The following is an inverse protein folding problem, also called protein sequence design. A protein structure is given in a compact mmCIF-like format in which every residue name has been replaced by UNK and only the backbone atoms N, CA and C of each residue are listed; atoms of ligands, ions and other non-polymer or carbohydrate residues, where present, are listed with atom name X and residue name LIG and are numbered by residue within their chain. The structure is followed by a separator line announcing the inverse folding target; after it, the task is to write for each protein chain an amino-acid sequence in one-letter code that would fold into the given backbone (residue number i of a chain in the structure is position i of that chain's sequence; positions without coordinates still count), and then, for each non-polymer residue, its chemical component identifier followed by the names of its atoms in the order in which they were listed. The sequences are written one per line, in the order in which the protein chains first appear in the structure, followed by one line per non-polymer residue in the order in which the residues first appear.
data_IF_068671857087
#
_entry.id   IF_068671857087
#
_cell.length_a   1.000
_cell.length_b   1.000
_cell.length_c   1.000
_cell.angle_alpha   90.00
_cell.angle_beta   90.00
_cell.angle_gamma   90.00
#
_symmetry.space_group_name_H-M   'P 1'
#
loop_
_entity.id
_entity.type
_entity.pdbx_description
1 polymer ?
#
# COMPACT_ATOMS: atom_id res chain seq x y z
N UNK A 1 -10.37 -11.39 13.02
CA UNK A 1 -9.54 -11.04 11.64
C UNK A 1 -9.74 -12.14 10.81
N UNK A 2 -9.86 -13.25 10.95
CA UNK A 2 -10.40 -14.23 10.07
C UNK A 2 -12.19 -13.55 9.64
N UNK A 3 -12.99 -13.11 9.90
CA UNK A 3 -14.01 -12.46 9.21
C UNK A 3 -14.15 -11.08 8.65
N UNK A 4 -12.67 -10.34 9.10
CA UNK A 4 -12.34 -9.20 8.04
C UNK A 4 -11.97 -9.74 6.52
N UNK A 5 -10.86 -10.90 6.67
CA UNK A 5 -10.83 -11.49 5.30
C UNK A 5 -12.04 -11.68 4.91
N UNK A 6 -13.09 -12.78 4.95
CA UNK A 6 -14.25 -12.87 4.62
C UNK A 6 -15.08 -11.25 3.76
N UNK A 7 -15.30 -10.48 4.45
CA UNK A 7 -15.75 -9.43 4.31
C UNK A 7 -14.83 -8.89 3.31
N UNK A 8 -13.96 -8.33 3.42
CA UNK A 8 -13.21 -8.02 1.98
C UNK A 8 -13.18 -8.84 0.98
N UNK A 9 -13.40 -10.22 0.79
CA UNK A 9 -13.47 -11.03 0.16
C UNK A 9 -15.20 -11.05 -1.01
N UNK A 10 -15.96 -10.90 -0.04
CA UNK A 10 -17.06 -9.71 -0.52
C UNK A 10 -16.83 -9.12 -0.82
N UNK A 11 -16.79 -7.44 -0.96
CA UNK A 11 -15.99 -6.54 -1.02
C UNK A 11 -15.95 -6.46 -2.50
N UNK A 12 -14.93 -7.87 -2.91
CA UNK A 12 -14.32 -7.28 -4.09
C UNK A 12 -15.06 -8.36 -5.11
N UNK A 13 -16.29 -9.02 -4.69
CA UNK A 13 -17.76 -9.52 -5.70
C UNK A 13 -18.64 -8.64 -5.88
N UNK A 14 -18.93 -7.74 -4.83
CA UNK A 14 -19.67 -6.74 -5.08
C UNK A 14 -19.00 -5.66 -5.84
N UNK A 15 -17.84 -5.33 -5.96
CA UNK A 15 -17.48 -4.26 -6.71
C UNK A 15 -17.37 -4.76 -8.20
N UNK A 16 -17.49 -5.54 -8.75
CA UNK A 16 -17.65 -6.48 -10.14
C UNK A 16 -18.31 -6.06 -10.51
N UNK A 17 -18.19 -5.18 -12.24
CA UNK A 17 -19.02 -3.99 -12.68
C UNK A 17 -19.65 -2.65 -12.46
N UNK A 18 -18.67 -2.53 -11.09
CA UNK A 18 -19.03 -1.02 -10.25
C UNK A 18 -17.86 -0.33 -11.39
N UNK A 19 -18.33 1.11 -11.49
CA UNK A 19 -17.40 1.72 -12.48
C UNK A 19 -16.12 2.46 -11.46
N UNK A 20 -15.20 1.86 -11.75
CA UNK A 20 -13.96 2.56 -11.00
C UNK A 20 -13.87 3.92 -10.75
N UNK A 21 -14.28 4.75 -11.67
CA UNK A 21 -14.27 6.09 -11.41
C UNK A 21 -15.04 6.22 -9.90
N UNK A 22 -16.54 5.95 -9.74
CA UNK A 22 -17.19 6.02 -8.48
C UNK A 22 -17.03 5.66 -7.54
N UNK A 23 -16.20 4.42 -7.40
CA UNK A 23 -15.47 3.79 -6.37
C UNK A 23 -14.38 4.78 -6.20
N UNK A 24 -13.44 5.50 -6.63
CA UNK A 24 -12.18 6.06 -6.29
C UNK A 24 -13.17 7.61 -5.53
N UNK A 25 -13.57 7.85 -6.27
CA UNK A 25 -14.01 9.41 -6.28
C UNK A 25 -15.27 9.15 -4.61
N UNK A 26 -15.58 8.63 -3.99
CA UNK A 26 -16.14 8.28 -3.29
C UNK A 26 -14.94 7.41 -2.08
N UNK A 27 -13.76 6.74 -2.61
CA UNK A 27 -12.80 6.82 -1.41
C UNK A 27 -12.52 8.06 -1.20
N UNK A 28 -12.39 8.57 -2.43
CA UNK A 28 -11.37 10.34 -1.77
C UNK A 28 -12.11 10.92 -0.93
N UNK A 29 -13.33 11.11 -1.54
CA UNK A 29 -14.27 12.37 -0.84
C UNK A 29 -14.46 11.89 1.11
N UNK A 30 -14.67 10.11 0.84
CA UNK A 30 -14.38 9.64 2.65
C UNK A 30 -13.74 9.78 3.18
N UNK A 31 -12.76 9.16 2.85
CA UNK A 31 -11.62 8.71 3.75
C UNK A 31 -10.35 10.08 3.52
N UNK A 32 -10.78 11.23 2.56
CA UNK A 32 -10.65 12.50 2.38
C UNK A 32 -10.84 13.79 3.95
N UNK A 33 -12.00 13.53 3.80
CA UNK A 33 -13.06 14.16 5.12
C UNK A 33 -12.41 13.59 6.39
N UNK A 34 -12.00 12.41 6.55
CA UNK A 34 -11.54 11.93 7.51
C UNK A 34 -10.52 12.30 7.97
N UNK A 35 -9.51 12.01 6.96
CA UNK A 35 -8.09 12.04 7.44
C UNK A 35 -7.78 13.72 7.59
N UNK A 36 -8.18 14.55 6.97
CA UNK A 36 -8.07 16.19 7.03
C UNK A 36 -8.71 16.15 8.38
N UNK A 37 -10.09 15.72 8.39
CA UNK A 37 -10.77 16.18 9.81
C UNK A 37 -10.06 16.02 10.99
N UNK A 38 -9.49 14.27 10.92
CA UNK A 38 -8.78 13.98 12.16
C UNK A 38 -7.17 14.83 12.52
N UNK A 39 -6.63 15.05 11.79
CA UNK A 39 -5.19 15.57 11.22
C UNK A 39 -5.87 17.21 11.76
N UNK A 40 -6.97 17.67 11.43
CA UNK A 40 -7.18 19.41 12.06
C UNK A 40 -7.58 19.07 13.54
N UNK A 41 -8.34 18.19 13.79
CA UNK A 41 -8.94 18.04 15.15
C UNK A 41 -7.63 17.58 16.35
N UNK A 42 -6.74 17.25 15.48
CA UNK A 42 -4.90 16.92 16.44
C UNK A 42 -4.46 17.86 16.61
N UNK A 43 -4.38 18.90 15.43
CA UNK A 43 -3.63 20.25 15.71
C UNK A 43 -4.28 21.07 16.57
N UNK A 44 -5.94 21.02 16.56
CA UNK A 44 -6.04 22.01 17.82
C UNK A 44 -6.68 21.37 18.99
N UNK A 45 -6.05 19.89 19.32
CA UNK A 45 -5.82 19.36 20.80
C UNK A 45 -7.27 18.66 20.98
N UNK A 46 -8.25 18.43 20.51
CA UNK A 46 -9.23 17.62 20.23
C UNK A 46 -9.20 15.92 19.89
N UNK A 47 -8.58 15.62 19.66
CA UNK A 47 -7.79 14.36 19.37
C UNK A 47 -6.47 14.31 19.70
N UNK A 48 -5.48 13.27 20.74
CA UNK A 48 -4.28 13.47 21.28
C UNK A 48 -3.17 13.20 19.78
N UNK A 49 -2.46 13.95 19.84
CA UNK A 49 -1.27 13.66 18.91
C UNK A 49 -0.35 12.69 19.63
N UNK A 50 -0.35 11.74 19.27
CA UNK A 50 0.64 10.39 20.14
C UNK A 50 2.10 10.37 19.56
N UNK A 51 2.80 10.54 20.27
CA UNK A 51 4.54 11.25 19.80
C UNK A 51 4.98 9.67 20.41
N UNK A 52 5.99 9.14 19.31
CA UNK A 52 6.61 8.23 19.71
C UNK A 52 8.53 8.97 19.55
N UNK A 53 9.05 8.50 20.71
CA UNK A 53 10.55 8.36 20.12
C UNK A 53 11.06 7.16 19.64
N UNK A 54 12.04 7.50 18.54
CA UNK A 54 12.39 6.60 17.82
C UNK A 54 14.43 7.06 17.21
N UNK A 55 15.28 6.44 18.47
CA UNK A 55 16.14 6.97 18.47
C UNK A 55 16.76 8.16 18.61
N UNK A 56 15.78 9.03 19.42
CA UNK A 56 15.86 10.62 19.88
C UNK A 56 15.02 11.02 17.88
N UNK A 57 14.19 10.56 17.95
CA UNK A 57 13.32 11.22 16.61
C UNK A 57 12.04 11.11 17.64
N UNK A 58 11.26 12.62 17.12
CA UNK A 58 9.99 12.40 17.72
C UNK A 58 9.17 12.46 16.88
N UNK A 59 8.13 11.50 16.33
CA UNK A 59 7.08 11.10 15.33
C UNK A 59 5.78 11.32 15.73
N UNK A 60 4.82 11.98 15.22
CA UNK A 60 3.58 12.53 15.47
C UNK A 60 2.71 11.78 14.83
N UNK A 61 1.89 10.87 15.04
CA UNK A 61 0.76 10.31 14.30
C UNK A 61 -0.25 11.10 14.11
N UNK A 62 -0.94 12.81 14.33
CA UNK A 62 -1.51 13.54 14.16
C UNK A 62 -3.07 12.63 14.19
N UNK A 63 -3.37 12.26 15.23
CA UNK A 63 -4.74 11.61 15.91
C UNK A 63 -5.02 10.03 15.01
N UNK A 64 -3.94 9.66 14.83
CA UNK A 64 -3.71 8.44 14.49
C UNK A 64 -3.41 7.61 15.18
N UNK A 65 -3.07 5.97 15.42
CA UNK A 65 -2.65 5.78 16.60
C UNK A 65 -1.24 5.35 16.24
N UNK A 66 -0.28 5.04 15.08
CA UNK A 66 0.82 5.27 14.30
C UNK A 66 0.85 6.58 13.67
N UNK A 67 2.00 6.94 13.60
CA UNK A 67 2.85 7.89 12.61
C UNK A 67 2.50 7.24 11.47
N UNK A 68 2.82 6.03 10.90
CA UNK A 68 2.67 5.03 9.73
C UNK A 68 1.25 5.38 9.40
N UNK A 69 0.08 4.88 10.00
CA UNK A 69 -0.84 4.80 9.79
C UNK A 69 -1.49 6.39 8.79
N UNK A 70 -1.18 7.17 9.81
CA UNK A 70 -1.21 8.72 8.75
C UNK A 70 -0.62 9.12 7.46
N UNK A 71 0.55 8.10 7.69
CA UNK A 71 1.43 8.62 6.22
C UNK A 71 0.92 7.47 5.09
N UNK A 72 0.47 6.20 5.36
CA UNK A 72 -0.26 5.75 4.77
C UNK A 72 -1.76 5.82 4.23
N UNK A 73 -2.27 6.46 5.09
CA UNK A 73 -3.12 7.23 4.24
C UNK A 73 -2.91 8.39 3.53
N UNK A 74 -2.47 9.33 3.81
CA UNK A 74 -1.62 10.02 2.30
C UNK A 74 -1.19 9.39 1.42
N UNK A 75 -0.38 8.56 1.49
CA UNK A 75 0.07 8.05 0.18
C UNK A 75 -1.27 7.04 -0.53
N UNK A 76 -1.72 6.69 -0.23
CA UNK A 76 -3.31 6.03 -0.67
C UNK A 76 -4.17 7.17 -1.15
N UNK A 77 -4.23 8.29 -0.38
CA UNK A 77 -5.24 8.94 -0.79
C UNK A 77 -4.57 10.06 -1.84
N UNK A 78 -3.19 10.49 -2.13
CA UNK A 78 -2.50 10.85 -3.11
C UNK A 78 -2.20 10.12 -4.21
N UNK A 79 -2.13 8.84 -4.38
CA UNK A 79 -2.18 7.84 -5.42
C UNK A 79 -3.92 7.99 -5.87
N UNK A 80 -4.87 7.76 -5.55
CA UNK A 80 -6.09 7.63 -6.03
C UNK A 80 -6.39 9.35 -6.14
N UNK A 81 -6.11 10.63 -5.85
CA UNK A 81 -6.70 11.63 -6.55
C UNK A 81 -5.77 12.28 -7.45
N UNK A 82 -4.13 11.84 -7.90
CA UNK A 82 -3.55 11.40 -9.26
C UNK A 82 -4.09 10.96 -10.07
N UNK A 83 -4.49 9.93 -9.36
CA UNK A 83 -5.04 8.62 -10.99
C UNK A 83 -6.14 9.51 -11.29
N UNK A 84 -7.19 10.01 -10.39
CA UNK A 84 -8.73 10.59 -10.96
C UNK A 84 -8.15 12.17 -11.12
N UNK A 85 -6.97 12.61 -11.43
CA UNK A 85 -6.46 13.82 -12.04
C UNK A 85 -5.84 13.44 -13.33
N UNK A 86 -5.14 12.13 -13.26
CA UNK A 86 -4.15 11.49 -14.29
C UNK A 86 -3.97 12.61 -15.53
N UNK A 87 -4.64 13.57 -16.08
CA UNK A 87 -4.55 13.90 -17.31
C UNK A 87 -4.44 15.59 -16.62
N UNK A 88 -4.56 16.20 -15.82
CA UNK A 88 -4.49 17.64 -15.40
C UNK A 88 -3.39 17.55 -14.54
N UNK A 89 -3.15 19.06 -13.94
CA UNK A 89 -2.89 19.71 -13.02
C UNK A 89 -1.23 18.85 -12.53
N UNK A 90 -0.33 18.14 -13.74
CA UNK A 90 0.88 17.62 -13.37
C UNK A 90 1.68 18.23 -12.42
N UNK A 91 2.24 19.31 -12.80
CA UNK A 91 3.04 20.63 -11.94
C UNK A 91 2.54 20.58 -10.43
N UNK A 92 1.04 21.35 -10.13
CA UNK A 92 0.42 20.97 -8.97
C UNK A 92 0.86 19.71 -8.12
N UNK A 93 0.33 18.74 -8.55
CA UNK A 93 0.33 17.14 -7.92
C UNK A 93 1.41 16.69 -7.67
N UNK A 94 2.58 17.29 -8.60
CA UNK A 94 3.85 16.91 -8.58
C UNK A 94 4.66 17.65 -7.55
N UNK A 95 4.81 18.78 -7.05
CA UNK A 95 4.78 20.05 -6.13
C UNK A 95 4.43 19.35 -4.74
N UNK A 96 2.73 19.07 -4.57
CA UNK A 96 1.90 18.86 -3.55
C UNK A 96 3.15 17.43 -3.25
N UNK A 97 2.96 16.33 -3.94
CA UNK A 97 3.80 15.26 -3.67
C UNK A 97 5.32 15.14 -3.03
N UNK A 98 6.10 16.10 -3.59
CA UNK A 98 7.26 16.72 -3.13
C UNK A 98 7.15 16.39 -1.58
N UNK A 99 6.13 18.22 -1.44
CA UNK A 99 6.00 18.81 0.01
C UNK A 99 5.10 17.68 0.90
N UNK A 100 4.31 17.14 0.50
CA UNK A 100 3.87 15.97 1.59
C UNK A 100 5.13 14.72 1.66
N UNK A 101 5.78 14.13 0.81
CA UNK A 101 6.62 13.59 1.47
C UNK A 101 7.91 14.13 2.24
N UNK A 102 7.69 15.62 2.22
CA UNK A 102 9.11 15.94 3.21
C UNK A 102 8.37 16.28 4.43
N UNK A 103 6.72 16.54 4.40
CA UNK A 103 6.07 16.67 5.39
C UNK A 103 6.42 15.26 6.40
N UNK A 104 6.07 14.51 5.43
CA UNK A 104 5.95 12.70 6.21
C UNK A 104 7.45 12.52 6.71
N UNK A 105 8.74 12.76 6.21
CA UNK A 105 9.47 12.55 6.84
C UNK A 105 9.90 13.50 8.12
N UNK A 106 9.49 14.70 7.62
CA UNK A 106 9.90 15.96 8.82
C UNK A 106 9.09 15.58 10.22
N UNK A 107 7.86 15.13 9.94
CA UNK A 107 6.61 15.04 11.27
C UNK A 107 6.64 13.86 11.66
N UNK A 108 6.44 12.68 11.04
CA UNK A 108 6.43 11.56 10.63
C UNK A 108 7.04 10.18 11.11
N UNK A 109 8.78 10.67 10.69
CA UNK A 109 9.70 9.81 9.81
C UNK A 109 9.57 8.52 9.13
N UNK A 110 8.33 8.89 8.21
CA UNK A 110 7.63 7.36 7.80
C UNK A 110 8.30 7.09 6.56
N UNK A 111 9.73 6.80 6.33
CA UNK A 111 10.10 6.84 5.40
C UNK A 111 9.67 6.18 4.11
N UNK A 112 9.36 5.02 4.25
CA UNK A 112 8.80 4.09 3.05
C UNK A 112 7.77 4.82 2.43
N UNK A 113 6.89 5.44 3.30
CA UNK A 113 5.61 5.52 2.73
C UNK A 113 5.74 7.43 1.84
N UNK A 114 7.11 8.06 2.29
CA UNK A 114 7.09 9.51 1.92
C UNK A 114 8.10 9.22 0.61
N UNK A 115 8.89 7.84 0.69
CA UNK A 115 9.52 7.68 -0.47
C UNK A 115 8.76 6.81 -1.62
N UNK A 116 7.48 6.20 -1.20
CA UNK A 116 6.50 6.04 -2.33
C UNK A 116 5.65 6.81 -2.56
N UNK A 117 5.53 7.75 -1.93
CA UNK A 117 4.95 9.39 -2.63
C UNK A 117 5.96 9.98 -3.72
N UNK A 118 7.17 9.93 -3.74
CA UNK A 118 7.95 10.52 -4.45
C UNK A 118 7.83 9.43 -6.01
N UNK A 119 8.18 8.22 -5.53
CA UNK A 119 7.82 6.74 -6.67
C UNK A 119 6.89 7.29 -7.47
N UNK A 120 5.35 7.67 -6.63
CA UNK A 120 4.44 7.48 -7.35
C UNK A 120 4.53 9.40 -8.30
N UNK A 121 4.98 10.20 -7.75
CA UNK A 121 4.69 11.72 -8.64
C UNK A 121 5.81 11.32 -9.42
N UNK A 122 6.65 10.52 -9.78
CA UNK A 122 7.66 10.55 -10.45
C UNK A 122 6.95 9.51 -12.05
N UNK A 123 6.05 8.81 -11.35
CA UNK A 123 5.64 7.75 -12.07
C UNK A 123 4.37 8.34 -12.89
N UNK A 124 3.55 9.31 -12.43
CA UNK A 124 3.07 10.21 -12.62
C UNK A 124 2.94 11.03 -14.16
N UNK A 125 4.39 11.69 -13.32
CA UNK A 125 5.18 12.60 -14.67
C UNK A 125 5.20 11.85 -16.14
N UNK A 126 6.21 10.60 -15.13
CA UNK A 126 5.95 9.83 -17.27
C UNK A 126 5.20 9.19 -17.50
N UNK A 127 3.97 8.89 -17.14
CA UNK A 127 2.82 8.86 -17.87
C UNK A 127 2.44 9.67 -18.39
N UNK A 128 2.44 11.27 -17.81
CA UNK A 128 1.57 12.45 -18.43
C UNK A 128 2.63 12.80 -19.75
N UNK A 129 4.02 12.57 -19.74
CA UNK A 129 4.67 13.25 -20.74
C UNK A 129 4.57 12.51 -21.79
N UNK A 130 4.74 10.69 -21.28
CA UNK A 130 4.68 9.91 -21.99
C UNK A 130 3.36 9.25 -23.35
N UNK A 131 2.40 10.32 -22.91
CA UNK A 131 1.03 9.71 -23.61
C UNK A 131 0.49 8.35 -23.57
N UNK A 132 1.30 7.85 -22.54
CA UNK A 132 0.71 5.98 -22.13
C UNK A 132 1.79 4.97 -22.49
N UNK A 133 2.61 5.78 -23.02
CA UNK A 133 3.52 4.71 -24.15
C UNK A 133 4.86 3.80 -23.32
N UNK A 134 3.84 2.30 -23.69
CA UNK A 134 4.47 1.27 -22.26
C UNK A 134 5.98 1.17 -22.55
N UNK A 135 6.88 1.09 -21.66
CA UNK A 135 8.35 0.60 -21.56
C UNK A 135 8.47 -1.21 -21.99
N UNK A 136 9.18 -1.76 -22.32
CA UNK A 136 8.92 -3.09 -22.06
C UNK A 136 8.93 -3.67 -20.86
N UNK A 137 9.74 -3.38 -19.95
CA UNK A 137 9.81 -3.73 -18.63
C UNK A 137 8.47 -3.81 -17.63
N UNK A 138 7.14 -2.83 -18.50
CA UNK A 138 5.93 -2.95 -18.06
C UNK A 138 5.20 -4.28 -17.69
N UNK A 139 5.66 -5.21 -18.57
CA UNK A 139 5.50 -6.56 -18.76
C UNK A 139 5.51 -7.59 -17.30
N UNK A 140 6.49 -6.95 -16.35
CA UNK A 140 7.05 -7.25 -15.69
C UNK A 140 6.41 -7.14 -13.98
N UNK A 141 5.58 -5.79 -14.24
CA UNK A 141 4.57 -5.36 -13.25
C UNK A 141 3.37 -5.81 -12.88
N UNK A 142 3.12 -6.93 -13.78
CA UNK A 142 1.50 -7.77 -13.15
C UNK A 142 2.27 -8.92 -12.24
N UNK A 143 3.79 -9.40 -12.07
CA UNK A 143 3.93 -10.38 -11.29
C UNK A 143 4.92 -9.38 -9.87
N UNK A 144 4.72 -8.21 -10.03
CA UNK A 144 5.42 -7.49 -8.43
C UNK A 144 4.99 -7.99 -7.51
N UNK A 145 4.16 -8.29 -7.03
CA UNK A 145 3.84 -8.98 -5.51
C UNK A 145 4.06 -10.33 -5.64
N UNK A 146 4.12 -11.02 -6.46
CA UNK A 146 4.90 -12.55 -6.40
C UNK A 146 6.33 -12.03 -5.86
N UNK A 147 7.25 -10.97 -6.69
CA UNK A 147 8.52 -10.89 -6.40
C UNK A 147 8.64 -9.99 -5.09
N UNK A 148 7.87 -9.19 -4.82
CA UNK A 148 7.86 -8.71 -3.23
C UNK A 148 7.66 -9.60 -2.24
N UNK A 149 6.52 -10.52 -2.63
CA UNK A 149 6.22 -11.12 -1.14
C UNK A 149 7.72 -12.36 -1.06
N UNK A 150 7.87 -12.90 -2.42
CA UNK A 150 8.98 -13.61 -2.70
C UNK A 150 9.65 -13.69 -1.62
N UNK A 151 10.68 -12.11 -1.95
CA UNK A 151 12.39 -11.59 -1.37
C UNK A 151 11.59 -11.23 -0.01
N UNK A 152 10.41 -10.91 0.26
CA UNK A 152 10.54 -10.17 2.16
C UNK A 152 10.03 -11.62 2.88
N UNK A 153 9.67 -12.47 2.68
CA UNK A 153 9.29 -13.60 3.15
C UNK A 153 10.33 -14.66 3.37
N UNK A 154 11.34 -14.38 2.25
CA UNK A 154 12.61 -15.22 1.94
C UNK A 154 13.37 -14.73 3.06
N UNK A 155 13.89 -13.25 3.10
CA UNK A 155 15.02 -12.85 3.93
C UNK A 155 13.98 -12.32 5.38
N UNK A 156 13.00 -12.44 5.80
CA UNK A 156 12.76 -12.61 6.98
C UNK A 156 12.87 -14.35 7.59
N UNK A 157 12.26 -15.28 6.47
CA UNK A 157 12.70 -16.91 7.05
C UNK A 157 14.46 -16.77 7.16
N UNK A 158 15.18 -16.14 6.65
CA UNK A 158 16.77 -16.61 6.70
C UNK A 158 17.34 -15.30 7.29
N UNK A 159 16.48 -14.48 8.38
CA UNK A 159 17.24 -13.37 8.70
C UNK A 159 18.06 -14.21 10.20
N UNK A 160 19.06 -13.73 10.27
CA UNK A 160 20.24 -13.77 11.68
C UNK A 160 21.28 -12.96 11.78
N UNK A 161 20.88 -12.59 13.09
CA UNK A 161 22.13 -11.80 13.65
C UNK A 161 23.74 -12.21 13.43
N UNK A 162 23.75 -13.12 13.04
CA UNK A 162 25.20 -13.36 12.99
C UNK A 162 25.45 -13.29 11.14
N UNK A 163 24.64 -12.69 10.67
CA UNK A 163 25.19 -12.59 9.11
C UNK A 163 24.83 -10.92 9.03
N UNK A 164 25.52 -10.18 8.86
CA UNK A 164 26.45 -8.80 8.60
C UNK A 164 25.19 -7.74 7.68
N UNK A 165 25.30 -8.90 6.54
CA UNK A 165 24.52 -8.13 5.10
C UNK A 165 22.81 -8.29 5.51
N UNK A 166 22.00 -9.24 6.14
CA UNK A 166 20.60 -9.19 7.07
C UNK A 166 20.66 -8.33 7.91
N UNK A 167 21.91 -8.21 8.79
CA UNK A 167 21.83 -7.30 10.03
C UNK A 167 21.33 -5.64 8.92
N UNK A 168 22.31 -5.24 8.26
CA UNK A 168 22.20 -4.11 7.70
C UNK A 168 21.24 -3.67 6.82
N UNK A 169 20.63 -4.90 6.20
CA UNK A 169 19.04 -5.07 5.35
C UNK A 169 18.28 -4.38 6.42
N UNK A 170 17.88 -5.24 7.83
CA UNK A 170 17.34 -4.58 8.88
C UNK A 170 17.52 -3.60 9.21
N UNK A 171 18.31 -3.03 9.82
CA UNK A 171 18.49 -1.65 9.56
C UNK A 171 17.57 -0.67 9.08
N UNK A 172 17.60 -0.86 7.56
CA UNK A 172 17.43 0.04 6.84
C UNK A 172 16.07 -0.08 6.86
N UNK A 173 15.73 -1.42 6.80
CA UNK A 173 14.13 -1.47 7.32
C UNK A 173 13.60 -1.64 8.92
N UNK A 174 14.51 -0.78 9.46
CA UNK A 174 13.79 -0.86 11.04
C UNK A 174 13.54 -1.78 12.06
N UNK A 175 14.16 -2.60 11.69
CA UNK A 175 13.89 -4.29 12.45
C UNK A 175 12.72 -5.25 12.12
N UNK A 176 12.71 -5.02 10.80
CA UNK A 176 11.14 -5.37 10.59
C UNK A 176 11.35 -6.85 10.23
N UNK A 177 12.66 -7.82 9.49
CA UNK A 177 13.35 -9.10 9.22
C UNK A 177 13.61 -9.48 10.55
N UNK A 178 13.43 -9.36 11.40
CA UNK A 178 13.74 -9.86 12.82
C UNK A 178 12.43 -10.18 13.37
N UNK A 179 11.36 -8.87 13.04
CA UNK A 179 10.23 -9.08 13.51
C UNK A 179 9.66 -10.42 12.86
N UNK A 180 9.58 -10.22 11.51
CA UNK A 180 9.45 -11.30 10.61
C UNK A 180 9.90 -12.87 10.74
N UNK A 181 11.21 -13.31 11.36
CA UNK A 181 11.85 -14.23 11.72
C UNK A 181 11.52 -14.49 12.80
N UNK A 182 10.73 -13.60 14.04
CA UNK A 182 10.29 -14.17 15.44
C UNK A 182 8.99 -14.56 15.30
N UNK A 183 8.63 -14.19 13.76
CA UNK A 183 6.82 -14.60 13.52
C UNK A 183 7.27 -16.09 13.49
N UNK A 184 7.99 -16.23 12.38
CA UNK A 184 8.36 -17.91 11.48
C UNK A 184 8.43 -18.41 12.95
N UNK A 185 9.28 -18.12 14.31
CA UNK A 185 10.04 -18.94 14.85
C UNK A 185 8.54 -19.33 16.48
N UNK A 186 8.11 -18.22 16.20
CA UNK A 186 6.89 -18.45 17.53
C UNK A 186 5.31 -19.05 16.64
N UNK A 187 4.95 -18.70 15.20
CA UNK A 187 3.69 -19.00 14.74
C UNK A 187 3.80 -20.36 13.73
N UNK A 188 4.94 -20.57 14.21
CA UNK A 188 5.24 -21.75 12.47
C UNK A 188 4.30 -21.38 11.25
N UNK A 189 4.15 -21.91 9.97
CA UNK A 189 3.56 -21.66 8.89
C UNK A 189 2.75 -23.29 8.56
N UNK A 190 1.78 -22.36 8.44
CA UNK A 190 0.38 -23.32 8.42
C UNK A 190 -0.52 -23.53 6.93
N UNK A 191 -1.03 -24.12 6.29
CA UNK A 191 -2.03 -24.14 4.96
C UNK A 191 -2.89 -22.91 5.09
N UNK A 192 -3.93 -23.15 5.88
CA UNK A 192 -4.78 -22.39 6.32
C UNK A 192 -4.63 -21.45 8.02
N UNK A 193 -2.99 -20.81 7.91
CA UNK A 193 -2.94 -19.93 8.54
C UNK A 193 -3.38 -20.69 10.53
N UNK A 194 -2.42 -19.95 11.65
CA UNK A 194 -2.18 -20.42 12.45
C UNK A 194 -3.43 -20.29 13.92
N UNK A 195 -3.72 -21.05 14.19
CA UNK A 195 -4.70 -20.73 15.05
C UNK A 195 -4.37 -19.61 16.12
N UNK A 196 -5.56 -18.69 16.56
CA UNK A 196 -4.72 -17.82 17.30
C UNK A 196 -3.58 -17.26 17.30
N UNK A 197 -3.26 -16.41 16.16
CA UNK A 197 -2.44 -15.77 16.44
C UNK A 197 -2.79 -14.01 16.50
N UNK A 198 -2.19 -13.77 17.69
CA UNK A 198 -1.87 -12.40 18.37
C UNK A 198 -0.81 -11.60 18.34
N UNK A 199 -0.72 -10.65 17.43
CA UNK A 199 0.22 -9.81 16.94
C UNK A 199 0.50 -8.54 18.04
N UNK A 200 1.19 -8.72 18.85
CA UNK A 200 0.94 -7.66 20.38
C UNK A 200 1.78 -6.59 19.63
N UNK A 201 1.18 -5.18 18.89
CA UNK A 201 1.73 -3.80 19.24
C UNK A 201 1.40 -2.95 19.99
N UNK A 202 2.18 -1.61 20.07
CA UNK A 202 2.26 -1.07 20.98
C UNK A 202 1.06 0.15 21.47
N UNK A 203 -0.29 -0.46 20.59
CA UNK A 203 -1.57 -0.14 20.85
C UNK A 203 -2.35 1.53 21.18
N UNK A 204 -1.18 2.29 20.61
CA UNK A 204 -1.10 3.66 20.95
C UNK A 204 -0.19 3.85 22.23
N UNK A 205 0.09 2.94 23.27
CA UNK A 205 1.28 3.39 24.41
C UNK A 205 2.96 4.08 23.31
N UNK A 206 3.34 5.26 23.88
CA UNK A 206 4.57 5.45 23.23
C UNK A 206 5.84 4.69 23.76
N UNK A 207 5.54 4.27 25.29
CA UNK A 207 6.48 3.14 25.72
C UNK A 207 6.40 2.16 24.96
N UNK A 208 7.90 1.31 25.05
CA UNK A 208 7.81 -0.43 24.53
C UNK A 208 6.92 -1.18 25.54
N UNK A 209 7.08 -1.92 24.54
CA UNK A 209 5.25 -2.92 25.27
C UNK A 209 6.43 -3.92 25.49
N UNK A 210 6.29 -4.90 26.40
CA UNK A 210 6.34 -6.24 26.60
C UNK A 210 6.46 -7.33 25.54
N UNK A 211 6.57 -8.10 24.75
CA UNK A 211 6.67 -8.92 24.15
C UNK A 211 5.52 -8.02 22.54
N UNK A 212 6.19 -7.12 22.55
CA UNK A 212 5.96 -6.37 20.79
C UNK A 212 6.42 -7.50 19.75
N UNK A 213 5.77 -8.21 19.09
CA UNK A 213 5.71 -8.89 18.34
C UNK A 213 5.14 -8.38 16.72
N UNK A 214 4.95 -7.28 16.52
CA UNK A 214 3.53 -6.92 15.18
C UNK A 214 4.64 -6.59 13.97
N UNK A 215 4.17 -7.64 12.57
CA UNK A 215 4.82 -7.95 12.08
C UNK A 215 4.08 -6.96 11.02
N UNK A 216 4.31 -5.94 9.96
CA UNK A 216 4.24 -5.12 9.26
C UNK A 216 4.42 -5.11 8.11
N UNK A 217 4.94 -6.50 7.49
CA UNK A 217 4.50 -6.89 5.92
C UNK A 217 3.20 -7.47 5.86
N UNK A 218 2.34 -6.94 5.04
CA UNK A 218 1.86 -7.85 4.80
C UNK A 218 1.71 -8.75 4.17
N UNK A 219 2.50 -9.49 3.57
CA UNK A 219 2.40 -10.89 3.11
C UNK A 219 2.62 -11.53 3.99
N UNK A 220 4.15 -10.90 4.71
CA UNK A 220 4.59 -12.23 6.09
C UNK A 220 3.34 -12.14 6.96
N UNK A 221 2.49 -10.99 7.26
CA UNK A 221 1.49 -11.14 8.50
C UNK A 221 0.27 -12.24 7.53
N UNK A 222 -0.19 -11.49 6.63
CA UNK A 222 -1.09 -12.59 6.23
C UNK A 222 -1.02 -14.03 5.99
N UNK A 223 0.47 -14.43 5.83
CA UNK A 223 1.04 -15.68 5.96
C UNK A 223 0.38 -16.32 7.01
N UNK A 224 0.41 -16.00 8.25
CA UNK A 224 0.91 -16.31 9.81
C UNK A 224 -1.16 -16.33 10.01
N UNK A 225 -1.77 -15.53 9.61
CA UNK A 225 -3.30 -15.43 9.95
C UNK A 225 -3.87 -15.78 9.25
N UNK A 226 -3.42 -15.96 8.19
CA UNK A 226 -4.71 -16.62 6.68
C UNK A 226 -3.98 -18.21 6.38
N UNK A 227 -2.21 -18.43 6.10
CA UNK A 227 -1.52 -19.39 5.91
C UNK A 227 -1.22 -19.26 4.39
N UNK A 228 -0.50 -20.41 3.72
CA UNK A 228 -0.25 -20.36 2.70
C UNK A 228 -1.21 -20.00 1.44
N UNK A 229 -2.07 -21.15 1.74
CA UNK A 229 -3.24 -21.42 0.39
C UNK A 229 -3.77 -20.05 0.23
N UNK A 230 -4.76 -19.22 1.10
CA UNK A 230 -5.16 -17.90 1.42
C UNK A 230 -4.08 -16.67 0.38
N UNK A 231 -3.03 -16.76 0.88
CA UNK A 231 -1.74 -15.97 0.18
C UNK A 231 -1.67 -16.25 -1.39
N UNK A 232 -1.55 -17.26 -1.80
CA UNK A 232 -1.68 -17.92 -2.60
C UNK A 232 -1.88 -17.43 -3.87
N UNK A 233 -3.85 -17.61 -3.76
CA UNK A 233 -4.79 -17.80 -4.21
C UNK A 233 -4.96 -16.05 -4.31
N UNK A 234 -4.58 -15.47 -3.43
CA UNK A 234 -4.81 -13.81 -3.29
C UNK A 234 -3.84 -13.06 -4.44
N UNK A 235 -2.48 -13.95 -4.61
CA UNK A 235 -1.45 -13.38 -5.13
C UNK A 235 -1.72 -13.57 -6.97
N UNK A 236 -2.05 -15.08 -6.84
CA UNK A 236 -2.70 -15.44 -7.92
C UNK A 236 -3.70 -14.40 -8.57
N UNK A 237 -4.53 -14.45 -8.21
CA UNK A 237 -5.73 -13.30 -8.40
C UNK A 237 -5.19 -11.89 -8.89
N UNK A 238 -4.65 -11.03 -7.96
CA UNK A 238 -4.04 -9.81 -8.25
C UNK A 238 -3.11 -10.19 -9.44
N UNK A 239 -2.34 -11.07 -9.66
CA UNK A 239 -1.42 -11.35 -11.55
C UNK A 239 -1.91 -11.50 -12.28
N UNK A 240 -3.51 -12.26 -12.22
CA UNK A 240 -4.55 -12.10 -13.74
C UNK A 240 -5.39 -11.19 -13.46
N UNK A 241 -5.60 -10.46 -12.61
CA UNK A 241 -6.47 -9.08 -12.92
C UNK A 241 -5.25 -8.40 -13.01
N UNK A 242 -4.24 -7.81 -12.83
CA UNK A 242 -3.17 -7.21 -13.66
C UNK A 242 -2.63 -7.61 -14.93
N UNK A 243 -2.37 -8.74 -15.36
CA UNK A 243 -2.09 -8.87 -16.46
C UNK A 243 -3.15 -8.60 -17.63
N UNK A 244 -4.55 -8.99 -16.95
CA UNK A 244 -5.70 -8.23 -17.70
C UNK A 244 -5.80 -7.06 -17.83
N UNK A 245 -5.30 -6.26 -16.86
CA UNK A 245 -5.35 -4.84 -16.64
C UNK A 245 -3.91 -4.24 -17.65
N UNK A 246 -2.92 -4.94 -17.27
CA UNK A 246 -1.99 -4.60 -18.66
C UNK A 246 -2.40 -4.93 -20.21
N UNK A 247 -3.24 -5.92 -20.41
CA UNK A 247 -3.46 -6.15 -21.40
C UNK A 247 -4.38 -5.05 -22.16
N UNK A 248 -5.17 -4.97 -21.31
CA UNK A 248 -6.49 -3.54 -21.39
C UNK A 248 -5.58 -2.03 -21.44
N UNK A 249 -4.17 -2.21 -21.60
CA UNK A 249 -3.64 -0.62 -21.66
C UNK A 249 -3.73 -0.15 -20.67
N UNK A 250 -3.75 -0.22 -19.47
CA UNK A 250 -4.25 0.41 -18.28
C UNK A 250 -2.35 0.20 -17.36
N UNK A 251 -1.73 1.01 -18.08
CA UNK A 251 0.03 0.68 -17.65
C UNK A 251 0.30 1.37 -16.45
N UNK A 252 -0.43 2.42 -16.37
CA UNK A 252 -0.74 3.69 -15.19
C UNK A 252 -1.23 2.58 -14.17
N UNK A 253 -2.65 2.24 -13.84
CA UNK A 253 -2.95 1.61 -12.81
C UNK A 253 -1.66 0.08 -12.35
N UNK A 254 -1.54 -0.63 -13.44
CA UNK A 254 -0.74 -1.48 -13.19
C UNK A 254 0.91 -1.26 -12.45
N UNK A 255 1.06 0.08 -12.61
CA UNK A 255 2.66 0.77 -12.15
C UNK A 255 2.56 0.80 -11.06
N UNK A 256 0.93 1.79 -10.49
CA UNK A 256 0.77 1.92 -9.37
C UNK A 256 0.17 0.86 -8.54
N UNK A 257 -0.11 -0.63 -9.01
CA UNK A 257 -0.60 -1.35 -8.24
C UNK A 257 0.82 -2.04 -7.79
N UNK A 258 1.95 -2.36 -8.32
CA UNK A 258 3.62 -2.61 -8.19
C UNK A 258 3.90 -1.66 -7.62
N UNK A 259 4.05 -0.17 -7.33
CA UNK A 259 3.89 0.45 -6.14
C UNK A 259 3.95 0.22 -5.24
N UNK A 260 2.38 -0.38 -5.12
CA UNK A 260 1.45 -0.57 -3.58
C UNK A 260 2.35 -1.91 -2.98
N UNK A 261 2.63 -2.88 -4.01
CA UNK A 261 2.93 -4.25 -4.24
C UNK A 261 4.39 -3.91 -3.12
N UNK A 262 5.56 -3.32 -3.47
CA UNK A 262 6.40 -2.68 -2.95
C UNK A 262 6.66 -2.46 -1.72
N UNK A 263 5.30 -1.26 -1.62
CA UNK A 263 5.01 -0.46 -0.40
C UNK A 263 4.79 -1.39 0.76
N UNK A 264 3.61 -2.45 0.54
CA UNK A 264 3.06 -3.80 1.36
C UNK A 264 4.46 -4.76 1.64
N UNK A 265 5.80 -4.79 1.02
CA UNK A 265 6.77 -4.98 1.61
C UNK A 265 7.27 -4.76 3.41
N UNK A 266 6.75 -4.03 3.48
CA UNK A 266 6.74 -3.55 4.92
C UNK A 266 5.92 -2.69 5.45
N UNK A 267 4.77 -2.56 4.74
CA UNK A 267 3.60 -2.01 5.36
C UNK A 267 2.38 -2.89 5.41
N UNK A 268 0.81 -3.15 6.12
CA UNK A 268 0.06 -3.95 6.57
C UNK A 268 -1.27 -4.04 5.68
N UNK A 269 -1.19 -3.58 4.75
CA UNK A 269 -1.97 -2.81 4.45
C UNK A 269 -2.57 -3.28 3.22
N UNK A 270 -2.05 -4.08 2.09
CA UNK A 270 -2.59 -4.38 0.95
C UNK A 270 -3.79 -4.86 0.78
N UNK A 271 -4.62 -5.78 1.60
CA UNK A 271 -5.88 -5.83 1.59
C UNK A 271 -6.54 -5.83 2.74
N UNK A 272 -6.39 -4.37 3.10
CA UNK A 272 -7.24 -3.33 3.74
C UNK A 272 -8.06 -2.17 3.23
N UNK A 273 -8.96 -2.63 2.58
CA UNK A 273 -9.86 -1.42 1.84
C UNK A 273 -9.78 -0.14 2.45
N UNK A 274 -9.99 0.28 3.46
CA UNK A 274 -9.53 1.28 4.65
C UNK A 274 -8.50 2.41 3.77
N UNK A 275 -7.53 1.41 3.59
CA UNK A 275 -5.78 1.69 2.69
C UNK A 275 -6.33 1.70 1.56
N UNK A 276 -6.11 0.62 0.56
CA UNK A 276 -5.58 0.56 -0.16
C UNK A 276 -6.64 0.08 -1.26
N UNK A 277 -7.51 0.86 -1.48
CA UNK A 277 -8.62 0.79 -2.66
C UNK A 277 -8.49 0.37 -3.83
N UNK A 278 -7.27 0.06 -4.75
CA UNK A 278 -6.64 0.18 -5.54
C UNK A 278 -6.37 -1.90 -5.88
N UNK A 279 -6.18 -2.45 -4.90
CA UNK A 279 -6.82 -3.34 -5.25
C UNK A 279 -7.85 -4.36 -5.31
N UNK A 280 -8.97 -3.61 -4.62
CA UNK A 280 -10.58 -3.97 -5.16
C UNK A 280 -10.40 -3.23 -6.51
N UNK A 281 -10.42 -2.22 -7.13
CA UNK A 281 -10.23 -1.49 -8.44
C UNK A 281 -9.81 -2.62 -9.39
N UNK A 282 -9.40 -3.80 -8.97
CA UNK A 282 -8.84 -4.73 -10.37
C UNK A 282 -9.95 -5.34 -10.63
N UNK A 283 -11.10 -5.55 -10.22
CA UNK A 283 -12.26 -6.51 -10.69
C UNK A 283 -13.92 -5.47 -11.19
N UNK A 284 -13.51 -4.05 -10.95
CA UNK A 284 -14.26 -2.73 -11.46
C UNK A 284 -14.08 -2.60 -12.83
N UNK A 285 -15.22 -2.34 -13.22
CA UNK A 285 -15.26 -1.74 -15.05
C UNK A 285 -14.34 -0.28 -14.76
N UNK A 286 -13.49 -0.23 -16.49
CA UNK A 286 -12.79 0.77 -16.34
C UNK A 286 -13.52 1.86 -17.67
N UNK A 287 -14.26 2.88 -17.06
CA UNK A 287 -15.09 3.57 -18.51
C UNK A 287 -13.66 4.75 -18.96
N UNK A 288 -13.12 4.75 -18.34
CA UNK A 288 -11.85 5.37 -18.83
C UNK A 288 -11.54 4.90 -20.29
N UNK A 289 -11.19 3.50 -20.33
CA UNK A 289 -11.38 2.84 -21.85
C UNK A 289 -11.80 3.12 -22.47
N UNK A 290 -13.10 2.86 -22.41
CA UNK A 290 -14.39 3.03 -23.20
C UNK A 290 -14.05 4.31 -24.34
N UNK A 291 -13.67 5.65 -23.56
CA UNK A 291 -13.55 7.02 -24.17
C UNK A 291 -12.63 7.10 -24.81
N UNK A 292 -11.65 6.84 -24.49
CA UNK A 292 -10.07 6.62 -25.17
C UNK A 292 -10.24 5.55 -26.76
N UNK A 293 -10.10 4.69 -26.41
CA UNK A 293 -11.10 3.83 -27.90
C UNK A 293 -12.05 4.53 -29.03
N UNK A 294 -12.88 5.37 -28.63
CA UNK A 294 -14.23 5.94 -29.28
C UNK A 294 -13.71 7.28 -29.69
N UNK A 295 -12.87 8.04 -29.24
CA UNK A 295 -11.96 9.24 -29.44
C UNK A 295 -10.65 8.52 -30.64
N UNK A 296 -10.24 7.40 -30.59
CA UNK A 296 -9.08 6.74 -31.52
C UNK A 296 -10.13 6.48 -32.64
N UNK A 297 -11.38 5.66 -32.73
CA UNK A 297 -12.25 5.12 -34.00
C UNK A 297 -12.54 6.05 -34.60
N UNK A 298 -12.98 7.73 -33.87
CA UNK A 298 -13.65 8.70 -34.13
C UNK A 298 -12.15 9.60 -35.31
N UNK A 299 -11.13 9.52 -34.40
CA UNK A 299 -9.88 10.25 -35.13
C UNK A 299 -9.45 9.69 -37.13
N UNK A 300 -9.70 8.32 -36.82
CA UNK A 300 -9.18 7.08 -37.85
C UNK A 300 -10.18 6.97 -38.80
N UNK A 301 -11.38 7.83 -38.71
CA UNK A 301 -12.69 7.69 -39.81
C UNK A 301 -12.95 9.67 -40.52
N UNK A 302 -12.02 10.35 -39.91
CA UNK A 302 -11.73 11.77 -40.81
C UNK A 302 -10.31 11.61 -41.00
#
# INVERSE_FOLDING_TARGET
NRLNFLVYSMLLVLLVNVDMKVVLRNYVVVAGILVVGVFLLSLVGMVPNLQYNRAGVIRNSFGFIYPTDFASHCFYLFLAISYLLKDKFIWTRSLFGVLLSAFIIKYCDARLNAMSILLATVIFIYFYYSNGKKLKIFALLPYSAVVFASIVTYLSYKFSWSNPFLVSINKLITGRLALGRNAFDTFGVHLFGTRNVQFIGSGGKTESVIGYNYVDSSYVQMLFTYGILPVVLLIIIYVVASRKQYKDGQYLLVAILSLIAFNCMIEAFWFVPTYNIFMFLLFTTNTFSKKESNDIVAINET
#
